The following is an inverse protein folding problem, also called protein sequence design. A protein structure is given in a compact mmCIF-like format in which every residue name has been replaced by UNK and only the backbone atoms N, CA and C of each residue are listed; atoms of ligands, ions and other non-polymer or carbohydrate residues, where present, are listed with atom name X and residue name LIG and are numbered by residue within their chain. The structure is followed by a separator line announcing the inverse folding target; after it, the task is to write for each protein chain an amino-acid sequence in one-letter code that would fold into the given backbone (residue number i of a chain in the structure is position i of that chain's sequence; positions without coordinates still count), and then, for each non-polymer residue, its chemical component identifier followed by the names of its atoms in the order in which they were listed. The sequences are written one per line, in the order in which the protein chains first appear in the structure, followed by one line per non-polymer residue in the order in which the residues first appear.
data_IF_282638180790
#
_entry.id   IF_282638180790
#
_cell.length_a   1.000
_cell.length_b   1.000
_cell.length_c   1.000
_cell.angle_alpha   90.00
_cell.angle_beta   90.00
_cell.angle_gamma   90.00
#
_symmetry.space_group_name_H-M   'P 1'
#
loop_
_entity.id
_entity.type
_entity.pdbx_description
1 polymer ?
#
# COMPACT_ATOMS: atom_id res chain seq x y z
N UNK A 1 17.96 44.52 -35.93
CA UNK A 1 17.08 43.53 -35.04
C UNK A 1 16.35 42.31 -35.16
N UNK A 2 17.53 41.37 -35.27
CA UNK A 2 17.62 40.01 -34.82
C UNK A 2 18.10 39.60 -33.68
N UNK A 3 18.13 40.41 -32.71
CA UNK A 3 18.85 39.87 -31.01
C UNK A 3 17.41 40.35 -30.29
N UNK A 4 16.72 40.66 -30.77
CA UNK A 4 15.15 40.73 -29.71
C UNK A 4 14.33 39.63 -29.35
N UNK A 5 14.59 38.64 -31.17
CA UNK A 5 13.77 37.44 -31.21
C UNK A 5 14.48 36.29 -30.50
N UNK A 6 15.65 36.02 -30.47
CA UNK A 6 16.43 35.16 -29.41
C UNK A 6 16.20 35.28 -28.48
N UNK A 7 16.17 35.94 -27.55
CA UNK A 7 15.86 36.59 -25.74
C UNK A 7 14.63 36.15 -25.41
N UNK A 8 13.91 36.22 -26.92
CA UNK A 8 12.14 35.87 -26.10
C UNK A 8 12.16 34.20 -26.22
N UNK A 9 12.41 33.95 -27.34
CA UNK A 9 12.78 32.26 -27.59
C UNK A 9 13.68 31.39 -26.21
N UNK A 10 15.13 32.44 -25.79
CA UNK A 10 15.62 31.64 -24.94
C UNK A 10 14.82 31.98 -23.44
N UNK A 11 13.66 32.71 -23.34
CA UNK A 11 13.03 33.18 -22.47
C UNK A 11 11.82 32.14 -21.73
N UNK A 12 11.03 31.89 -24.11
CA UNK A 12 10.18 31.12 -23.65
C UNK A 12 10.88 29.15 -23.18
N UNK A 13 12.38 29.11 -24.39
CA UNK A 13 12.85 27.96 -23.17
C UNK A 13 12.94 27.61 -22.02
N UNK A 14 13.18 28.93 -21.35
CA UNK A 14 13.70 28.95 -19.84
C UNK A 14 12.24 27.92 -19.16
N UNK A 15 11.03 29.02 -19.31
CA UNK A 15 9.87 29.23 -18.93
C UNK A 15 9.19 27.49 -19.43
N UNK A 16 9.48 26.93 -20.38
CA UNK A 16 8.97 25.67 -21.00
C UNK A 16 9.83 25.11 -19.75
N UNK A 17 10.86 24.68 -19.70
CA UNK A 17 11.83 23.85 -18.88
C UNK A 17 11.72 24.19 -17.39
N UNK A 18 11.26 25.28 -16.65
CA UNK A 18 10.61 25.08 -15.45
C UNK A 18 9.04 24.94 -15.33
N UNK A 19 8.83 24.99 -16.47
CA UNK A 19 6.96 24.15 -16.60
C UNK A 19 7.14 22.36 -16.95
N UNK A 20 7.91 22.07 -17.20
CA UNK A 20 8.30 20.21 -17.31
C UNK A 20 9.29 20.26 -15.89
N UNK A 21 9.28 21.05 -15.00
CA UNK A 21 9.81 20.61 -13.32
C UNK A 21 8.47 20.17 -12.87
N UNK A 22 8.02 19.27 -12.96
CA UNK A 22 7.47 18.07 -11.82
C UNK A 22 6.31 18.60 -10.81
N UNK A 23 5.28 18.60 -11.65
CA UNK A 23 3.91 19.13 -10.31
C UNK A 23 3.89 17.48 -10.36
N UNK A 24 4.24 17.70 -8.47
CA UNK A 24 4.09 16.12 -7.40
C UNK A 24 2.79 16.42 -6.54
N UNK A 25 1.87 15.50 -6.98
CA UNK A 25 1.26 14.95 -5.40
C UNK A 25 2.18 13.99 -5.18
N UNK A 26 2.31 13.70 -3.76
CA UNK A 26 3.20 13.07 -3.22
C UNK A 26 3.42 12.58 -2.31
N UNK A 27 3.33 10.87 -2.48
CA UNK A 27 3.74 10.38 -0.78
C UNK A 27 4.54 11.07 0.18
N UNK A 28 3.84 11.38 1.48
CA UNK A 28 4.57 11.94 2.58
C UNK A 28 5.50 10.84 3.50
N UNK A 29 6.31 11.29 4.21
CA UNK A 29 6.33 10.18 5.32
C UNK A 29 5.69 9.90 6.23
N UNK A 30 4.69 10.96 6.47
CA UNK A 30 3.67 10.43 7.04
C UNK A 30 2.34 9.30 6.51
N UNK A 31 2.50 9.71 5.22
CA UNK A 31 1.61 8.62 4.44
C UNK A 31 2.19 7.42 4.30
N UNK A 32 4.08 7.17 4.33
CA UNK A 32 4.31 5.92 4.61
C UNK A 32 4.27 5.59 6.31
N UNK A 33 4.35 6.32 7.53
CA UNK A 33 4.00 5.75 8.65
C UNK A 33 2.69 5.13 8.89
N UNK A 34 1.67 6.07 8.44
CA UNK A 34 0.49 5.77 8.33
C UNK A 34 0.17 4.39 7.34
N UNK A 35 0.30 4.05 6.32
CA UNK A 35 0.00 2.66 5.67
C UNK A 35 1.36 1.68 6.31
N UNK A 36 2.10 1.80 7.04
CA UNK A 36 2.33 0.98 7.79
C UNK A 36 2.11 0.34 8.66
N UNK A 37 1.33 1.74 9.89
CA UNK A 37 0.32 0.99 10.43
C UNK A 37 -1.01 0.41 9.99
N UNK A 38 -1.37 0.97 9.10
CA UNK A 38 -2.67 -0.22 7.86
C UNK A 38 -1.89 -1.16 7.80
N UNK A 39 -0.91 -1.67 7.07
CA UNK A 39 -0.25 -2.73 6.75
C UNK A 39 0.01 -3.96 8.12
N UNK A 40 0.33 -2.85 9.10
CA UNK A 40 0.35 -4.15 10.50
C UNK A 40 -0.84 -3.95 11.12
N UNK A 41 -2.10 -3.67 10.87
CA UNK A 41 -3.65 -4.01 11.33
C UNK A 41 -3.90 -4.93 10.80
N UNK A 42 -3.63 -4.54 9.09
CA UNK A 42 -4.36 -6.01 8.29
C UNK A 42 -4.01 -7.23 8.74
N UNK A 43 -2.55 -7.32 8.85
CA UNK A 43 -1.59 -8.22 9.49
C UNK A 43 -2.53 -9.23 10.78
N UNK A 44 -2.33 -8.26 11.59
CA UNK A 44 -3.31 -8.66 12.73
C UNK A 44 -4.36 -8.80 12.97
N UNK A 45 -5.41 -9.02 11.55
CA UNK A 45 -6.66 -9.51 11.74
C UNK A 45 -6.59 -10.53 11.17
N UNK A 46 -5.40 -11.45 10.01
CA UNK A 46 -5.11 -12.26 9.38
C UNK A 46 -4.69 -13.22 10.59
N UNK A 47 -3.56 -12.72 11.00
CA UNK A 47 -3.35 -13.52 12.36
C UNK A 47 -4.12 -13.97 13.24
N UNK A 48 -4.79 -12.82 13.95
CA UNK A 48 -5.90 -13.41 15.13
C UNK A 48 -6.90 -14.22 14.48
N UNK A 49 -7.37 -14.49 13.64
CA UNK A 49 -8.02 -15.62 12.90
C UNK A 49 -7.73 -16.60 13.04
N UNK A 50 -6.38 -17.18 12.92
CA UNK A 50 -4.97 -18.09 13.03
C UNK A 50 -5.46 -18.36 14.82
N UNK A 51 -5.27 -17.53 15.10
CA UNK A 51 -5.34 -18.04 16.79
C UNK A 51 -6.74 -18.80 17.69
N UNK A 52 -7.96 -17.82 16.64
CA UNK A 52 -9.22 -17.78 17.35
C UNK A 52 -9.37 -19.16 16.85
N UNK A 53 -9.68 -19.57 15.76
CA UNK A 53 -9.87 -20.43 14.58
C UNK A 53 -9.41 -22.44 15.35
N UNK A 54 -7.62 -22.12 16.22
CA UNK A 54 -7.70 -23.59 16.26
C UNK A 54 -7.53 -23.77 18.25
N UNK A 55 -8.13 -22.73 19.04
CA UNK A 55 -8.52 -22.61 20.68
C UNK A 55 -9.82 -22.09 20.96
N UNK A 56 -10.89 -22.83 20.73
CA UNK A 56 -12.01 -22.90 21.15
C UNK A 56 -13.46 -22.69 21.11
N UNK A 57 -14.45 -23.49 21.14
CA UNK A 57 -15.85 -23.55 21.13
C UNK A 57 -16.34 -22.34 21.89
N UNK A 58 -17.27 -21.59 21.47
CA UNK A 58 -18.29 -21.11 22.48
C UNK A 58 -18.06 -19.62 23.25
N UNK A 59 -17.94 -18.19 22.74
CA UNK A 59 -17.71 -16.88 23.23
C UNK A 59 -17.53 -16.03 22.32
N UNK A 60 -18.85 -15.43 22.29
CA UNK A 60 -19.46 -13.85 21.28
C UNK A 60 -18.31 -13.10 21.76
N UNK A 61 -18.09 -12.25 21.63
CA UNK A 61 -18.35 -10.95 21.75
C UNK A 61 -18.55 -10.07 20.83
N UNK A 62 -18.96 -8.88 21.53
CA UNK A 62 -19.95 -8.06 20.55
C UNK A 62 -19.11 -7.16 19.48
N UNK A 63 -20.00 -7.47 18.06
CA UNK A 63 -19.23 -6.66 17.19
C UNK A 63 -19.42 -4.99 17.75
N UNK A 64 -18.90 -4.64 18.50
CA UNK A 64 -19.53 -2.70 18.07
C UNK A 64 -19.31 -2.27 16.84
N UNK A 65 -20.38 -1.65 16.89
CA UNK A 65 -20.97 -0.76 15.58
C UNK A 65 -20.28 0.25 15.05
N UNK A 66 -20.07 0.38 13.86
CA UNK A 66 -19.77 1.85 13.46
C UNK A 66 -20.33 1.66 11.79
N UNK A 67 -21.55 1.89 11.84
CA UNK A 67 -22.00 2.79 10.52
C UNK A 67 -21.83 1.94 9.09
N UNK A 68 -23.03 1.22 8.76
CA UNK A 68 -23.71 1.15 7.57
C UNK A 68 -23.84 2.76 6.82
N UNK A 69 -23.53 2.65 5.42
CA UNK A 69 -24.09 3.28 5.02
C UNK A 69 -25.23 2.86 4.15
N UNK A 70 -26.74 3.26 4.20
CA UNK A 70 -27.75 2.75 3.73
C UNK A 70 -28.24 2.80 2.16
N UNK A 71 -28.70 1.43 1.97
CA UNK A 71 -29.06 1.39 0.98
C UNK A 71 -29.61 -0.29 0.10
N UNK A 72 -30.51 -1.12 0.82
CA UNK A 72 -31.78 -1.34 0.66
C UNK A 72 -31.56 -2.75 1.04
N UNK A 73 -33.31 -3.41 1.50
CA UNK A 73 -33.97 -4.25 1.43
C UNK A 73 -33.35 -5.77 1.61
N UNK A 74 -32.62 -6.37 3.08
CA UNK A 74 -33.18 -7.97 2.91
C UNK A 74 -33.32 -7.76 4.29
N UNK A 75 -34.70 -8.71 4.25
CA UNK A 75 -34.82 -9.36 5.99
C UNK A 75 -33.70 -10.59 6.17
N UNK A 76 -33.20 -10.21 7.43
CA UNK A 76 -32.36 -11.26 8.26
C UNK A 76 -33.31 -12.19 8.97
N UNK A 77 -33.84 -13.76 8.26
CA UNK A 77 -34.05 -14.87 8.92
C UNK A 77 -32.97 -15.50 9.43
N UNK A 78 -33.42 -15.09 10.94
CA UNK A 78 -32.03 -16.38 11.71
C UNK A 78 -32.49 -17.48 11.61
N UNK A 79 -32.15 -18.27 11.19
CA UNK A 79 -31.76 -19.86 11.10
C UNK A 79 -30.58 -20.11 11.65
N UNK A 80 -30.65 -20.94 12.94
CA UNK A 80 -29.60 -21.50 13.91
C UNK A 80 -29.86 -23.00 13.03
N UNK A 81 -28.49 -22.92 13.18
CA UNK A 81 -27.90 -24.24 12.43
C UNK A 81 -26.32 -24.80 13.21
N UNK A 82 -26.86 -25.28 14.09
CA UNK A 82 -25.38 -26.34 15.06
C UNK A 82 -25.28 -27.18 14.28
N UNK A 83 -23.91 -26.81 13.19
CA UNK A 83 -23.83 -27.54 12.41
C UNK A 83 -22.35 -27.62 11.92
N UNK A 84 -21.90 -29.11 11.61
CA UNK A 84 -20.07 -29.09 11.73
C UNK A 84 -19.35 -28.59 10.82
N UNK A 85 -18.27 -27.74 11.13
CA UNK A 85 -17.54 -26.97 10.94
C UNK A 85 -17.12 -27.54 9.66
N UNK A 86 -17.72 -27.52 8.58
CA UNK A 86 -17.13 -28.09 7.28
C UNK A 86 -16.01 -27.19 6.90
N UNK A 87 -14.35 -28.17 6.76
CA UNK A 87 -13.70 -27.31 6.19
C UNK A 87 -13.40 -26.51 4.88
N UNK A 88 -14.69 -26.56 4.11
CA UNK A 88 -15.09 -25.61 3.23
C UNK A 88 -15.45 -24.03 3.68
N UNK A 89 -16.56 -24.20 4.92
CA UNK A 89 -16.53 -22.97 5.58
C UNK A 89 -15.65 -22.22 6.12
N UNK A 90 -14.65 -22.75 6.82
CA UNK A 90 -13.10 -21.80 7.29
C UNK A 90 -12.58 -21.63 6.30
N UNK A 91 -12.39 -22.38 4.93
CA UNK A 91 -11.85 -21.53 3.77
C UNK A 91 -11.98 -20.62 3.08
N UNK A 92 -13.64 -20.70 3.45
CA UNK A 92 -14.37 -19.08 2.59
C UNK A 92 -14.08 -18.01 3.68
N UNK A 93 -14.26 -18.15 4.83
CA UNK A 93 -14.43 -17.01 6.17
C UNK A 93 -13.05 -16.68 5.74
N UNK A 94 -11.41 -17.51 5.91
CA UNK A 94 -10.54 -16.81 5.78
C UNK A 94 -10.21 -16.24 4.22
N UNK A 95 -10.56 -16.66 3.41
CA UNK A 95 -10.94 -16.26 2.28
C UNK A 95 -11.26 -14.50 2.23
N UNK A 96 -12.42 -14.24 3.18
CA UNK A 96 -12.88 -13.24 2.86
C UNK A 96 -12.36 -12.32 4.03
N UNK A 97 -11.72 -12.95 4.71
CA UNK A 97 -10.89 -12.08 5.83
C UNK A 97 -9.45 -11.35 5.53
N UNK A 98 -8.84 -12.35 4.26
CA UNK A 98 -7.42 -12.03 3.64
C UNK A 98 -7.95 -10.89 2.61
N UNK A 99 -9.03 -11.31 1.64
CA UNK A 99 -9.41 -10.48 0.82
C UNK A 99 -9.73 -8.86 1.38
N UNK A 100 -10.93 -8.92 2.48
CA UNK A 100 -10.91 -7.96 3.25
C UNK A 100 -9.72 -6.95 3.14
N UNK A 101 -8.94 -7.51 4.25
CA UNK A 101 -7.54 -6.70 4.45
C UNK A 101 -6.72 -6.19 3.22
N UNK A 102 -6.32 -6.98 2.13
CA UNK A 102 -6.17 -6.93 0.84
C UNK A 102 -6.74 -5.50 0.53
N UNK A 103 -7.95 -5.56 0.67
CA UNK A 103 -8.60 -4.16 -0.17
C UNK A 103 -8.86 -3.06 0.75
N UNK A 104 -8.17 -3.49 1.77
CA UNK A 104 -8.30 -1.70 2.56
C UNK A 104 -6.89 -1.39 2.25
N UNK A 105 -5.89 -1.94 2.18
CA UNK A 105 -4.71 -1.61 2.11
C UNK A 105 -4.47 -1.39 0.52
N UNK A 106 -5.06 -1.51 -0.36
CA UNK A 106 -4.89 -1.00 -1.73
C UNK A 106 -5.76 -0.12 -1.62
N UNK A 107 -7.03 0.22 -1.25
CA UNK A 107 -8.12 1.72 -1.18
C UNK A 107 -6.82 2.28 -0.58
N UNK A 108 -6.31 2.55 0.72
CA UNK A 108 -5.47 3.09 1.30
C UNK A 108 -4.26 3.84 0.52
N UNK A 109 -3.24 2.86 -0.57
CA UNK A 109 -2.78 2.97 -0.91
C UNK A 109 -3.04 3.85 -2.28
N UNK A 110 -4.19 3.23 -2.84
CA UNK A 110 -4.72 4.39 -4.02
C UNK A 110 -4.90 5.74 -3.47
N UNK A 111 -5.85 6.08 -1.88
CA UNK A 111 -5.61 7.24 -1.82
C UNK A 111 -4.80 8.07 -1.88
N UNK A 112 -3.79 7.18 -1.10
CA UNK A 112 -2.63 8.06 -1.19
C UNK A 112 -1.90 8.63 -2.20
N UNK A 113 -1.91 7.93 -3.94
CA UNK A 113 -1.67 8.06 -5.08
C UNK A 113 -2.35 8.63 -5.75
N UNK A 114 -4.07 8.92 -5.28
CA UNK A 114 -5.05 10.24 -6.19
C UNK A 114 -4.65 11.23 -5.62
N UNK A 115 -3.94 11.41 -4.24
CA UNK A 115 -3.66 12.83 -3.38
C UNK A 115 -3.33 13.95 -4.35
N UNK A 116 -4.00 15.16 -4.67
CA UNK A 116 -3.96 16.10 -5.80
C UNK A 116 -2.79 17.14 -5.37
N UNK A 117 -2.25 17.41 -6.16
CA UNK A 117 -0.91 18.02 -6.60
C UNK A 117 -0.88 19.35 -6.10
N UNK A 118 -0.15 19.60 -4.82
CA UNK A 118 -0.13 20.64 -3.93
C UNK A 118 0.89 21.19 -4.10
N UNK A 119 1.03 22.71 -4.57
CA UNK A 119 2.72 23.40 -4.29
C UNK A 119 3.05 23.58 -2.87
N UNK A 120 3.80 22.88 -2.31
CA UNK A 120 4.37 23.52 -1.22
C UNK A 120 5.62 24.39 -1.19
N UNK A 121 5.78 25.25 -1.00
CA UNK A 121 6.77 26.14 -1.15
C UNK A 121 7.76 26.21 -0.30
N UNK A 122 9.14 25.90 -0.38
CA UNK A 122 10.21 26.10 -0.19
C UNK A 122 10.45 25.55 1.94
N UNK A 123 10.81 24.71 2.44
CA UNK A 123 11.41 24.49 3.15
C UNK A 123 12.59 24.92 3.70
N UNK A 124 12.87 25.80 4.73
CA UNK A 124 14.19 25.82 4.94
C UNK A 124 15.55 25.14 5.76
N UNK A 125 16.51 24.97 5.28
CA UNK A 125 17.23 24.00 5.51
C UNK A 125 17.61 24.23 7.20
N UNK A 126 17.18 23.14 8.15
CA UNK A 126 18.10 23.06 9.44
C UNK A 126 19.05 22.86 9.49
N UNK A 127 20.18 23.04 10.54
CA UNK A 127 21.46 22.78 10.84
C UNK A 127 21.74 21.22 10.69
N UNK A 128 23.02 21.01 10.26
CA UNK A 128 23.62 19.12 10.23
C UNK A 128 23.35 18.39 11.05
N UNK A 129 23.16 18.68 12.75
CA UNK A 129 23.22 17.58 13.38
C UNK A 129 22.04 17.08 13.55
N UNK A 130 20.58 18.15 12.97
CA UNK A 130 19.11 17.46 13.22
C UNK A 130 19.25 16.80 11.95
N UNK A 131 19.65 17.30 10.77
CA UNK A 131 20.22 16.50 9.78
C UNK A 131 20.04 14.88 10.03
N UNK A 132 21.13 14.38 10.60
CA UNK A 132 21.53 12.92 10.91
C UNK A 132 20.71 12.18 11.45
N UNK A 133 19.92 12.92 12.66
CA UNK A 133 18.67 12.27 13.78
C UNK A 133 17.46 11.89 12.38
N UNK A 134 17.26 13.06 11.90
CA UNK A 134 16.15 12.71 10.96
C UNK A 134 16.42 11.99 9.61
N UNK A 135 17.39 11.72 9.02
CA UNK A 135 17.76 10.46 8.27
C UNK A 135 17.82 9.26 8.92
N UNK A 136 18.15 9.26 10.08
CA UNK A 136 17.99 7.98 10.95
C UNK A 136 16.54 7.26 11.04
N UNK A 137 15.50 8.24 11.23
CA UNK A 137 14.35 8.28 10.77
C UNK A 137 13.73 8.08 9.73
N UNK A 138 13.74 8.45 9.30
CA UNK A 138 12.95 8.37 7.44
C UNK A 138 13.63 7.11 7.17
N UNK A 139 14.79 6.61 7.12
CA UNK A 139 15.22 5.36 6.65
C UNK A 139 14.77 4.20 7.79
N UNK A 140 14.46 4.29 9.19
CA UNK A 140 13.80 3.13 10.28
C UNK A 140 12.56 3.16 9.50
N UNK A 141 11.61 4.35 9.21
CA UNK A 141 10.45 4.83 8.81
C UNK A 141 10.23 3.27 7.46
N UNK A 142 11.14 4.37 6.53
CA UNK A 142 11.24 3.28 5.07
C UNK A 142 11.51 1.36 5.03
N UNK A 143 12.05 1.35 6.04
CA UNK A 143 12.69 0.10 6.21
C UNK A 143 11.69 -0.66 7.04
N UNK A 144 11.02 -0.10 8.46
CA UNK A 144 9.96 -0.41 8.59
C UNK A 144 8.67 -1.02 8.26
N UNK A 145 8.44 -0.08 6.98
CA UNK A 145 7.13 0.07 6.20
C UNK A 145 6.92 -1.34 5.24
N UNK A 146 8.50 -1.82 4.78
CA UNK A 146 8.55 -2.96 3.95
C UNK A 146 8.55 -4.15 4.43
N UNK A 147 9.29 -4.10 6.00
CA UNK A 147 9.19 -4.87 6.65
C UNK A 147 7.62 -5.95 6.84
N UNK A 148 6.81 -4.87 7.72
CA UNK A 148 5.26 -4.59 7.54
C UNK A 148 5.08 -5.24 6.82
N UNK A 149 5.31 -4.94 5.70
CA UNK A 149 4.47 -5.31 4.29
C UNK A 149 4.93 -7.23 3.86
N UNK A 150 6.14 -7.10 3.54
CA UNK A 150 6.59 -8.06 3.69
C UNK A 150 6.18 -9.36 4.45
N UNK A 151 6.17 -9.14 5.79
CA UNK A 151 5.47 -10.20 7.02
C UNK A 151 3.71 -9.98 6.49
N UNK A 152 3.16 -9.08 5.63
CA UNK A 152 2.09 -9.14 5.59
C UNK A 152 1.45 -10.08 4.60
N UNK A 153 2.20 -10.05 3.29
CA UNK A 153 2.92 -11.00 2.04
C UNK A 153 2.74 -12.01 2.79
N UNK A 154 4.09 -12.30 3.72
CA UNK A 154 3.67 -13.79 4.57
C UNK A 154 2.91 -14.46 4.78
N UNK A 155 1.58 -14.03 5.54
CA UNK A 155 0.61 -14.08 6.49
C UNK A 155 -0.56 -14.75 5.01
N UNK A 156 -0.31 -13.99 4.64
CA UNK A 156 -1.35 -14.64 3.33
C UNK A 156 -0.70 -15.79 2.31
N UNK A 157 0.59 -15.84 2.18
CA UNK A 157 1.29 -17.11 1.68
C UNK A 157 1.05 -18.14 2.54
N UNK A 158 1.28 -17.90 3.98
CA UNK A 158 0.97 -19.39 4.86
C UNK A 158 -0.39 -19.70 4.45
N UNK A 159 -1.43 -18.76 4.25
CA UNK A 159 -3.35 -19.15 4.26
C UNK A 159 -2.78 -20.17 2.79
N UNK A 160 -2.32 -19.25 2.01
CA UNK A 160 -2.43 -19.99 0.43
C UNK A 160 -1.83 -21.38 0.67
N UNK A 161 -0.69 -21.41 0.89
CA UNK A 161 -0.30 -22.84 1.60
C UNK A 161 -1.06 -23.82 2.32
N UNK A 162 -2.10 -23.45 2.89
CA UNK A 162 -3.02 -23.99 3.41
C UNK A 162 -4.25 -24.43 3.35
N UNK A 163 -4.91 -23.53 2.08
CA UNK A 163 -5.78 -23.71 1.98
C UNK A 163 -6.26 -23.68 0.45
N UNK A 164 -5.39 -23.79 -0.47
CA UNK A 164 -4.82 -23.65 -1.68
C UNK A 164 -5.80 -23.32 -2.57
N UNK A 165 -6.52 -21.99 -1.96
CA UNK A 165 -7.25 -21.08 -3.10
C UNK A 165 -6.93 -21.49 -4.37
N UNK A 166 -7.27 -21.57 -5.45
CA UNK A 166 -7.15 -21.31 -7.13
C UNK A 166 -7.63 -19.87 -7.36
N UNK A 167 -7.23 -20.09 -9.32
CA UNK A 167 -7.02 -18.83 -9.84
C UNK A 167 -8.06 -17.54 -10.01
N UNK A 168 -9.59 -18.19 -9.58
CA UNK A 168 -10.59 -17.46 -9.05
C UNK A 168 -10.63 -16.86 -7.92
N UNK A 169 -10.20 -16.91 -6.81
CA UNK A 169 -9.89 -16.42 -5.62
C UNK A 169 -9.74 -14.84 -5.56
N UNK A 170 -10.52 -13.97 -4.79
CA UNK A 170 -10.75 -12.94 -4.31
C UNK A 170 -9.41 -12.54 -3.98
N UNK A 171 -8.35 -12.80 -2.74
CA UNK A 171 -7.59 -13.23 -2.37
C UNK A 171 -6.12 -12.74 -4.16
N UNK A 172 -6.61 -13.56 -4.51
CA UNK A 172 -5.79 -12.97 -5.95
C UNK A 172 -5.95 -11.71 -6.45
N UNK A 173 -6.89 -11.37 -6.99
CA UNK A 173 -7.58 -10.08 -7.65
C UNK A 173 -6.53 -8.91 -5.98
N UNK A 174 -6.72 -9.42 -5.23
CA UNK A 174 -6.41 -8.17 -4.29
C UNK A 174 -4.74 -8.02 -4.63
N UNK A 175 -4.00 -8.99 -4.61
CA UNK A 175 -2.60 -9.17 -4.74
C UNK A 175 -2.53 -8.51 -6.14
N UNK A 176 -3.14 -9.10 -6.84
CA UNK A 176 -3.02 -8.27 -8.66
C UNK A 176 -3.04 -6.93 -8.51
N UNK A 177 -4.15 -6.69 -7.67
CA UNK A 177 -4.24 -5.04 -7.61
C UNK A 177 -3.42 -4.29 -6.98
N UNK A 178 -2.57 -5.18 -5.56
CA UNK A 178 -1.97 -4.10 -4.83
C UNK A 178 -0.29 -4.34 -5.57
N UNK A 179 0.10 -5.19 -6.41
CA UNK A 179 0.84 -5.44 -7.20
C UNK A 179 1.20 -4.21 -8.33
N UNK A 180 -0.10 -3.89 -9.06
CA UNK A 180 -0.39 -2.75 -9.77
C UNK A 180 -0.42 -1.52 -9.60
N UNK A 181 -1.09 -1.24 -8.12
CA UNK A 181 -0.57 0.16 -7.60
C UNK A 181 0.91 0.29 -7.16
N UNK A 182 1.63 -0.53 -6.85
CA UNK A 182 3.15 -0.89 -6.34
C UNK A 182 3.82 -0.52 -7.38
N UNK A 183 3.63 -1.54 -8.89
CA UNK A 183 4.76 -1.49 -9.89
C UNK A 183 4.56 -0.83 -11.33
N UNK A 184 3.18 -0.43 -11.37
CA UNK A 184 2.50 0.20 -12.64
C UNK A 184 1.67 1.52 -12.22
N UNK A 185 1.75 2.11 -13.24
CA UNK A 185 0.96 2.99 -13.40
C UNK A 185 -0.50 3.01 -13.65
N UNK A 186 -0.28 2.04 -14.43
CA UNK A 186 -1.93 1.44 -14.85
C UNK A 186 -3.51 1.45 -13.81
N UNK A 187 -2.69 1.67 -12.44
CA UNK A 187 -3.79 1.14 -11.07
C UNK A 187 -4.52 3.00 -10.79
N UNK A 188 -4.03 3.50 -11.62
CA UNK A 188 -5.14 5.01 -10.44
C UNK A 188 -5.00 6.31 -11.49
N UNK A 189 -5.68 7.48 -11.62
CA UNK A 189 -6.31 8.42 -12.34
C UNK A 189 -4.87 9.28 -12.63
N UNK A 190 -3.54 9.51 -11.64
CA UNK A 190 -2.51 10.14 -11.72
C UNK A 190 -1.33 9.49 -12.61
N UNK A 191 -1.56 8.20 -13.14
CA UNK A 191 -0.31 7.24 -14.17
C UNK A 191 0.78 7.53 -13.32
N UNK A 192 1.02 6.66 -12.08
CA UNK A 192 1.89 6.75 -10.98
C UNK A 192 2.31 5.18 -10.63
N UNK A 193 3.43 5.20 -10.05
CA UNK A 193 3.62 3.77 -9.21
C UNK A 193 3.40 4.40 -8.08
N UNK A 194 3.85 3.56 -7.14
CA UNK A 194 4.24 3.69 -5.74
C UNK A 194 5.72 4.08 -5.52
N UNK A 195 6.45 2.89 -5.87
CA UNK A 195 7.51 2.89 -6.34
C UNK A 195 8.17 3.82 -6.87
N UNK A 196 7.41 4.97 -7.80
CA UNK A 196 7.93 5.97 -8.37
C UNK A 196 7.83 7.32 -7.53
N UNK A 197 6.35 7.20 -6.56
CA UNK A 197 6.42 8.16 -5.76
C UNK A 197 7.39 8.32 -4.46
N UNK A 198 7.92 6.56 -3.99
CA UNK A 198 9.02 6.58 -3.27
C UNK A 198 10.51 7.28 -3.33
N UNK A 199 10.60 7.35 -4.42
CA UNK A 199 11.95 7.25 -5.28
C UNK A 199 11.91 8.53 -5.13
N UNK A 200 11.15 10.21 -5.79
CA UNK A 200 10.53 10.84 -5.35
C UNK A 200 10.63 11.41 -3.90
N UNK A 201 9.99 11.22 -2.44
CA UNK A 201 10.37 11.38 -1.82
C UNK A 201 11.44 11.32 -1.72
N UNK A 202 11.73 10.10 -0.88
CA UNK A 202 13.35 9.82 -0.79
C UNK A 202 14.58 10.40 -1.01
N UNK A 203 14.56 10.92 -2.42
CA UNK A 203 15.51 11.39 -3.27
C UNK A 203 15.55 13.11 -2.54
N UNK A 204 14.28 13.64 -2.28
CA UNK A 204 13.91 15.01 -1.58
C UNK A 204 14.89 15.18 0.16
N UNK A 205 14.80 14.25 0.27
CA UNK A 205 14.51 14.20 2.06
C UNK A 205 16.47 14.28 2.10
N UNK A 206 17.39 13.77 0.90
CA UNK A 206 18.60 13.61 0.93
C UNK A 206 19.12 13.03 1.70
N UNK A 207 18.34 11.82 2.55
CA UNK A 207 19.45 10.66 3.63
C UNK A 207 19.71 9.08 3.12
N UNK A 208 19.31 9.16 1.58
CA UNK A 208 20.17 8.04 0.96
C UNK A 208 20.90 8.30 -0.10
N UNK A 209 22.09 7.83 0.50
CA UNK A 209 23.38 7.88 -0.73
C UNK A 209 22.71 7.11 -1.95
N UNK A 210 22.26 6.04 -2.09
CA UNK A 210 22.10 5.51 -3.44
C UNK A 210 20.85 5.07 -3.70
N UNK A 211 19.58 6.14 -3.94
CA UNK A 211 18.56 5.57 -3.98
C UNK A 211 17.88 4.26 -4.42
N UNK A 212 19.02 4.37 -5.91
CA UNK A 212 18.49 3.31 -6.88
C UNK A 212 19.01 1.38 -5.69
N UNK A 213 19.50 1.57 -5.09
CA UNK A 213 20.48 0.50 -4.34
C UNK A 213 19.56 0.05 -3.27
N UNK A 214 19.04 1.42 -2.28
CA UNK A 214 18.78 1.19 -1.30
C UNK A 214 17.05 1.02 -1.00
N UNK A 215 16.86 2.39 -2.05
CA UNK A 215 15.22 2.03 -2.18
C UNK A 215 14.63 1.21 -3.18
N UNK A 216 14.80 1.93 -4.19
CA UNK A 216 14.45 1.16 -5.82
C UNK A 216 14.56 -0.62 -5.43
N UNK A 217 15.71 -0.93 -4.86
CA UNK A 217 16.29 -2.42 -5.12
C UNK A 217 15.00 -3.28 -3.79
N UNK A 218 14.45 -2.67 -2.55
CA UNK A 218 13.94 -3.29 -1.96
C UNK A 218 12.61 -3.01 -2.25
N UNK A 219 12.26 -2.06 -2.66
CA UNK A 219 10.52 -2.07 -3.41
C UNK A 219 10.94 -3.19 -4.57
N UNK A 220 11.98 -3.41 -5.52
CA UNK A 220 11.91 -4.49 -6.59
C UNK A 220 11.64 -5.73 -5.93
N UNK A 221 12.34 -5.99 -4.72
CA UNK A 221 12.11 -7.57 -3.88
C UNK A 221 10.74 -7.94 -3.41
N UNK A 222 10.47 -6.47 -3.12
CA UNK A 222 8.85 -6.78 -2.59
C UNK A 222 7.80 -6.83 -3.91
N UNK A 223 7.97 -6.84 -5.03
CA UNK A 223 7.04 -6.57 -6.10
C UNK A 223 7.48 -8.34 -6.73
N UNK A 224 8.57 -8.87 -6.65
CA UNK A 224 9.05 -10.10 -7.19
C UNK A 224 8.43 -10.84 -5.78
N UNK A 225 8.28 -10.59 -4.62
CA UNK A 225 7.65 -11.33 -3.88
C UNK A 225 6.08 -11.52 -4.28
N UNK A 226 5.68 -10.66 -4.20
CA UNK A 226 4.40 -10.31 -4.62
C UNK A 226 4.13 -10.88 -6.47
N UNK A 227 4.66 -10.97 -7.24
CA UNK A 227 4.36 -11.74 -8.48
C UNK A 227 4.69 -13.59 -8.35
N UNK A 228 5.95 -13.52 -7.26
CA UNK A 228 5.65 -15.01 -6.82
C UNK A 228 4.31 -15.51 -6.42
N UNK A 229 4.05 -14.82 -5.10
CA UNK A 229 2.71 -15.11 -4.92
C UNK A 229 1.60 -15.67 -5.32
N UNK A 230 1.45 -14.36 -6.42
CA UNK A 230 0.37 -14.14 -6.99
C UNK A 230 0.16 -15.67 -7.96
N UNK A 231 1.42 -16.10 -8.58
CA UNK A 231 1.87 -17.40 -9.01
C UNK A 231 1.41 -18.95 -8.17
N UNK A 232 1.21 -18.18 -7.46
CA UNK A 232 0.67 -19.71 -6.07
C UNK A 232 -0.63 -20.19 -6.68
N UNK A 233 -1.67 -19.74 -7.16
CA UNK A 233 -2.41 -19.38 -7.86
C UNK A 233 -3.09 -20.28 -8.83
N UNK A 234 -1.89 -20.69 -9.63
CA UNK A 234 -2.69 -21.29 -10.60
C UNK A 234 -3.30 -22.70 -10.54
#
# INVERSE_FOLDING_TARGET
MVTLSLLRILGACFLVSHLALGVFGKITLESVRNLTGVTRECRGRIERWRRDGVEGGGGGVGVGERRVFDGGRGQLVLSGGDGDRDRDGDRDEIEVTVTAALRILCSDLLMELEKPLVSDMELSSPGDILRDEVCVMVKEDFDGFLKETTLFLYQVQEHQMQWRWGGGSAVKGGLEWLQGLWASRRGNTQDRSFIEQQMVLYKDTGCFEKLNREVLRKDIEVVEYLNDLIDMFW
#
